data_IF_790526102667
#
_entry.id   IF_790526102667
#
_cell.length_a   1.000
_cell.length_b   1.000
_cell.length_c   1.000
_cell.angle_alpha   90.00
_cell.angle_beta   90.00
_cell.angle_gamma   90.00
#
_symmetry.space_group_name_H-M   'P 1'
#
loop_
_entity.id
_entity.type
_entity.pdbx_description
1 polymer ?
#
# COMPACT_ATOMS: atom_id res chain seq x y z
N UNK A 1 2.67 -1.05 -13.26
CA UNK A 1 1.61 -0.98 -13.38
C UNK A 1 0.47 -2.43 -13.57
N UNK A 2 0.89 -3.14 -14.80
CA UNK A 2 0.61 -4.29 -15.12
C UNK A 2 0.94 -5.39 -13.72
N UNK A 3 1.74 -5.56 -13.69
CA UNK A 3 1.78 -6.32 -12.04
C UNK A 3 0.78 -5.93 -10.62
N UNK A 4 0.79 -4.51 -10.53
CA UNK A 4 -0.23 -4.17 -9.57
C UNK A 4 -1.29 -4.60 -9.94
N UNK A 5 -2.12 -4.33 -10.93
CA UNK A 5 -3.56 -4.51 -11.29
C UNK A 5 -3.77 -6.03 -11.71
N UNK A 6 -2.82 -6.88 -12.12
CA UNK A 6 -2.94 -8.12 -12.27
C UNK A 6 -3.22 -9.17 -10.80
N UNK A 7 -2.55 -8.41 -9.45
CA UNK A 7 -2.38 -9.33 -8.23
C UNK A 7 -3.59 -8.57 -7.43
N UNK A 8 -4.51 -7.46 -8.21
CA UNK A 8 -5.69 -6.58 -7.31
C UNK A 8 -5.30 -6.10 -6.12
N UNK A 9 -4.02 -5.67 -6.12
CA UNK A 9 -3.49 -5.09 -4.69
C UNK A 9 -3.56 -3.99 -4.59
N UNK A 10 -4.46 -3.02 -5.04
CA UNK A 10 -5.25 -2.25 -4.67
C UNK A 10 -6.54 -1.63 -4.69
N UNK A 11 -7.42 -3.29 -5.17
CA UNK A 11 -8.88 -3.25 -4.93
C UNK A 11 -9.48 -3.26 -3.67
N UNK A 12 -10.31 -2.66 -3.19
CA UNK A 12 -11.19 -1.84 -1.80
C UNK A 12 -9.98 -1.61 -0.83
N UNK A 13 -8.54 -1.09 -1.09
CA UNK A 13 -7.83 -0.31 -0.08
C UNK A 13 -8.79 0.91 0.88
N UNK A 14 -9.06 1.81 -0.12
CA UNK A 14 -10.20 2.68 0.32
C UNK A 14 -10.97 2.53 -0.32
N UNK A 15 -12.24 3.20 -0.08
CA UNK A 15 -13.51 3.75 -0.90
C UNK A 15 -13.82 4.86 -2.06
N UNK A 16 -14.44 4.49 -2.86
CA UNK A 16 -14.54 5.48 -3.73
C UNK A 16 -14.50 7.06 -3.39
N UNK A 17 -15.21 7.63 -2.47
CA UNK A 17 -15.05 8.91 -1.87
C UNK A 17 -13.32 9.32 -1.53
N UNK A 18 -12.75 8.58 -0.55
CA UNK A 18 -11.93 9.01 -0.40
C UNK A 18 -10.51 8.49 -1.15
N UNK A 19 -10.72 7.42 -2.64
CA UNK A 19 -10.05 7.32 -3.58
C UNK A 19 -9.81 8.78 -4.22
N UNK A 20 -10.58 9.39 -4.33
CA UNK A 20 -10.97 10.83 -4.84
C UNK A 20 -10.30 11.78 -4.22
N UNK A 21 -10.33 11.14 -2.99
CA UNK A 21 -9.69 12.50 -1.96
C UNK A 21 -8.10 12.62 -1.97
N UNK A 22 -7.71 11.41 -2.15
CA UNK A 22 -6.59 10.96 -1.79
C UNK A 22 -6.01 11.42 -3.96
N UNK A 23 -6.67 10.80 -4.87
CA UNK A 23 -6.44 11.64 -5.93
C UNK A 23 -6.48 12.82 -6.57
N UNK A 24 -7.18 13.47 -6.04
CA UNK A 24 -7.52 15.19 -6.12
C UNK A 24 -5.96 15.51 -5.36
N UNK A 25 -5.60 15.28 -4.35
CA UNK A 25 -3.87 15.80 -3.82
C UNK A 25 -2.83 14.94 -4.26
N UNK A 26 -2.99 14.17 -5.10
CA UNK A 26 -1.82 13.79 -6.02
C UNK A 26 -2.19 14.55 -7.35
N UNK A 27 -3.34 15.13 -7.96
CA UNK A 27 -3.33 16.01 -9.03
C UNK A 27 -2.73 17.83 -8.43
N UNK A 28 -2.75 18.48 -7.36
CA UNK A 28 -2.45 19.08 -6.92
C UNK A 28 -0.36 19.21 -6.33
N UNK A 29 0.08 18.04 -7.00
CA UNK A 29 1.51 17.29 -6.65
C UNK A 29 1.93 17.94 -5.15
N UNK A 30 1.05 17.56 -4.60
CA UNK A 30 0.98 16.97 -3.04
C UNK A 30 1.17 18.15 -2.10
N UNK A 31 0.51 19.28 -3.20
CA UNK A 31 0.39 20.67 -2.17
C UNK A 31 -0.58 20.54 -0.98
N UNK A 32 -0.02 21.14 -0.19
CA UNK A 32 -0.36 21.05 1.33
C UNK A 32 -1.13 20.16 1.70
N UNK A 33 -0.81 19.49 2.40
CA UNK A 33 -1.49 17.84 2.94
C UNK A 33 -2.04 18.14 4.06
N UNK A 34 -3.49 18.12 3.93
CA UNK A 34 -4.16 18.06 5.14
C UNK A 34 -3.96 16.44 6.07
N UNK A 35 -4.69 16.73 7.26
CA UNK A 35 -4.50 15.92 8.06
C UNK A 35 -5.40 14.51 7.81
N UNK A 36 -6.46 15.31 7.01
CA UNK A 36 -7.11 13.90 6.79
C UNK A 36 -6.57 13.17 5.91
N UNK A 37 -6.26 13.83 4.45
CA UNK A 37 -5.63 13.53 3.30
C UNK A 37 -4.68 12.59 3.96
N UNK A 38 -3.21 12.97 4.91
CA UNK A 38 -2.18 12.34 5.58
C UNK A 38 -2.86 10.67 6.01
N UNK A 39 -4.08 10.97 7.12
CA UNK A 39 -4.76 9.56 7.52
C UNK A 39 -4.88 8.61 6.07
N UNK A 40 -5.55 9.28 5.36
CA UNK A 40 -5.93 7.98 4.18
C UNK A 40 -5.08 7.36 3.47
N UNK A 41 -3.68 8.40 3.43
CA UNK A 41 -2.62 7.94 2.93
C UNK A 41 -1.54 6.82 3.66
N UNK A 42 -1.49 6.99 5.02
CA UNK A 42 -1.26 6.11 5.97
C UNK A 42 -2.55 4.82 5.90
N UNK A 43 -3.47 4.98 5.88
CA UNK A 43 -4.33 3.58 5.51
C UNK A 43 -4.00 2.76 4.97
N UNK A 44 -4.01 3.73 3.27
CA UNK A 44 -3.83 2.74 1.99
C UNK A 44 -2.67 2.19 2.20
N UNK A 45 -1.48 2.91 2.60
CA UNK A 45 -0.03 2.27 2.56
C UNK A 45 -0.06 1.02 3.80
N UNK A 46 -0.55 1.11 5.05
CA UNK A 46 -0.77 -0.15 6.08
C UNK A 46 -1.24 -1.59 5.32
N UNK A 47 -2.83 -1.49 4.48
CA UNK A 47 -3.33 -1.91 3.87
C UNK A 47 -2.76 -2.58 2.68
N UNK A 48 -2.37 -2.07 1.89
CA UNK A 48 -1.50 -2.57 0.47
C UNK A 48 -0.21 -3.61 1.24
N UNK A 49 0.42 -2.96 2.38
CA UNK A 49 1.87 -3.71 3.48
C UNK A 49 1.05 -4.88 3.49
N UNK A 50 -0.07 -5.10 4.64
CA UNK A 50 -0.64 -6.23 4.42
C UNK A 50 -0.91 -7.56 3.95
N UNK A 51 -1.28 -6.94 2.89
CA UNK A 51 -1.62 -7.45 1.16
C UNK A 51 -0.60 -7.94 0.67
N UNK A 52 0.51 -7.15 0.28
CA UNK A 52 1.79 -7.78 0.23
C UNK A 52 2.69 -8.45 1.31
N UNK A 53 2.53 -8.71 2.37
CA UNK A 53 3.10 -9.38 3.62
C UNK A 53 2.01 -10.76 3.13
N UNK A 54 1.07 -10.47 3.36
CA UNK A 54 -0.17 -12.06 3.22
C UNK A 54 0.56 -12.28 2.09
N UNK A 55 0.03 -12.05 0.48
CA UNK A 55 0.41 -12.30 -0.39
C UNK A 55 1.88 -12.80 -1.04
N UNK A 56 2.70 -12.21 -0.33
CA UNK A 56 4.40 -12.39 -0.64
C UNK A 56 4.79 -13.43 -1.73
N UNK A 57 4.14 -14.49 -1.15
CA UNK A 57 5.04 -15.70 -2.05
C UNK A 57 4.25 -15.45 -3.22
N UNK A 58 2.94 -14.91 -3.58
CA UNK A 58 2.11 -15.22 -4.72
C UNK A 58 2.62 -14.22 -5.66
N UNK A 59 3.02 -13.09 -4.77
CA UNK A 59 3.74 -11.89 -5.52
C UNK A 59 4.81 -11.59 -6.13
N UNK A 60 5.36 -12.31 -6.08
CA UNK A 60 6.87 -13.06 -6.55
C UNK A 60 7.75 -12.08 -5.21
N UNK A 61 7.58 -11.54 -3.95
CA UNK A 61 8.03 -10.41 -3.86
C UNK A 61 8.80 -10.82 -2.19
N UNK A 62 8.97 -11.87 -2.37
CA UNK A 62 9.40 -13.22 -0.75
C UNK A 62 10.87 -12.89 -0.72
N UNK A 63 12.00 -12.39 -1.39
CA UNK A 63 12.87 -12.24 -2.05
C UNK A 63 13.16 -10.75 -1.24
N UNK A 64 12.23 -9.39 -2.03
CA UNK A 64 12.23 -8.49 -1.51
C UNK A 64 11.73 -7.42 -0.13
N UNK A 65 10.61 -8.91 0.58
CA UNK A 65 10.45 -8.68 1.69
C UNK A 65 11.47 -8.99 2.68
N UNK A 66 12.11 -9.52 2.64
CA UNK A 66 13.14 -9.87 3.29
C UNK A 66 14.38 -8.63 3.35
N UNK A 67 14.29 -7.77 2.89
CA UNK A 67 14.86 -6.55 2.93
C UNK A 67 14.50 -5.53 3.77
N UNK A 68 12.93 -5.57 4.08
CA UNK A 68 12.26 -4.90 4.59
C UNK A 68 11.84 -5.44 6.35
N UNK A 69 11.86 -6.82 6.45
CA UNK A 69 12.16 -7.41 7.67
C UNK A 69 12.72 -7.26 9.05
N UNK A 70 13.04 -6.89 9.69
CA UNK A 70 13.95 -7.14 11.04
C UNK A 70 14.07 -8.73 10.94
N UNK A 71 14.91 -8.98 11.58
CA UNK A 71 15.78 -10.41 11.99
C UNK A 71 14.68 -11.34 12.62
N UNK A 72 13.90 -10.53 13.66
CA UNK A 72 12.79 -11.30 14.38
C UNK A 72 11.53 -12.04 13.59
N UNK A 73 11.23 -10.74 12.32
CA UNK A 73 9.93 -10.83 11.64
C UNK A 73 10.76 -12.00 10.46
N UNK A 74 12.00 -12.03 10.36
CA UNK A 74 12.39 -13.07 9.28
C UNK A 74 12.55 -14.50 10.17
N UNK A 75 12.63 -14.42 11.65
CA UNK A 75 12.17 -15.66 12.20
C UNK A 75 10.64 -16.32 12.07
N UNK A 76 9.64 -15.76 11.78
CA UNK A 76 8.07 -16.13 12.06
C UNK A 76 8.00 -16.36 10.48
N UNK A 77 8.61 -16.41 9.75
CA UNK A 77 7.88 -16.91 7.91
C UNK A 77 8.41 -18.31 7.56
#
# INVERSE_FOLDING_TARGET
MVYVKQHNLLDNILNEDQTEEVRQFFETELSRPTYRVMRLLHEAFNKCWDKVMDDCQKIGFTNDVGLFLSEREKASI
#
